data_IF_223812021416
#
_entry.id   IF_223812021416
#
_cell.length_a   1.000
_cell.length_b   1.000
_cell.length_c   1.000
_cell.angle_alpha   90.00
_cell.angle_beta   90.00
_cell.angle_gamma   90.00
#
_symmetry.space_group_name_H-M   'P 1'
#
loop_
_entity.id
_entity.type
_entity.pdbx_description
1 polymer ?
#
# COMPACT_ATOMS: atom_id res chain seq x y z
N UNK A 1 -48.23 -44.20 13.52
CA UNK A 1 -47.73 -43.27 13.88
C UNK A 1 -45.95 -43.39 14.42
N UNK A 2 -45.63 -44.85 14.36
CA UNK A 2 -43.88 -44.68 14.86
C UNK A 2 -43.51 -45.00 13.53
N UNK A 3 -44.01 -45.33 12.15
CA UNK A 3 -43.10 -45.14 11.20
C UNK A 3 -43.26 -43.53 10.87
N UNK A 4 -44.02 -42.79 11.17
CA UNK A 4 -44.00 -41.57 10.64
C UNK A 4 -42.73 -40.55 11.48
N UNK A 5 -42.60 -40.91 12.70
CA UNK A 5 -41.42 -40.13 13.79
C UNK A 5 -40.59 -40.79 13.40
N UNK A 6 -40.34 -41.82 12.64
CA UNK A 6 -38.91 -42.45 12.33
C UNK A 6 -38.75 -41.54 11.03
N UNK A 7 -39.40 -41.17 10.08
CA UNK A 7 -38.82 -41.00 8.57
C UNK A 7 -38.69 -38.83 9.21
N UNK A 8 -39.80 -38.86 10.29
CA UNK A 8 -39.67 -37.44 10.61
C UNK A 8 -37.85 -36.64 11.29
N UNK A 9 -37.61 -38.16 12.18
CA UNK A 9 -36.42 -38.31 13.16
C UNK A 9 -34.82 -38.09 11.90
N UNK A 10 -35.29 -39.23 11.06
CA UNK A 10 -34.34 -39.20 9.84
C UNK A 10 -34.21 -37.55 9.35
N UNK A 11 -35.25 -37.35 8.89
CA UNK A 11 -34.79 -35.91 8.27
C UNK A 11 -34.42 -34.58 8.66
N UNK A 12 -34.88 -34.74 10.02
CA UNK A 12 -34.63 -33.74 10.76
C UNK A 12 -32.56 -34.14 11.14
N UNK A 13 -31.88 -35.33 10.97
CA UNK A 13 -30.50 -35.16 11.30
C UNK A 13 -30.11 -35.00 10.09
N UNK A 14 -31.07 -35.31 9.31
CA UNK A 14 -30.00 -35.00 7.64
C UNK A 14 -30.00 -33.35 7.49
N UNK A 15 -30.98 -32.83 7.91
CA UNK A 15 -30.95 -31.61 7.94
C UNK A 15 -29.82 -30.92 8.57
N UNK A 16 -29.64 -31.56 9.81
CA UNK A 16 -29.30 -30.65 10.99
C UNK A 16 -27.29 -31.19 10.19
N UNK A 17 -27.26 -32.31 9.66
CA UNK A 17 -26.06 -32.33 9.25
C UNK A 17 -25.51 -31.66 7.67
N UNK A 18 -26.85 -31.59 7.10
CA UNK A 18 -26.10 -30.34 5.77
C UNK A 18 -26.02 -29.16 6.55
N UNK A 19 -26.98 -28.19 7.37
CA UNK A 19 -26.56 -27.28 8.57
C UNK A 19 -25.32 -27.44 8.78
N UNK A 20 -24.86 -28.23 9.40
CA UNK A 20 -23.29 -28.30 9.83
C UNK A 20 -22.27 -28.13 9.01
N UNK A 21 -22.18 -28.92 7.87
CA UNK A 21 -21.54 -28.82 6.41
C UNK A 21 -21.63 -27.13 5.88
N UNK A 22 -22.99 -26.66 6.05
CA UNK A 22 -22.71 -25.38 5.65
C UNK A 22 -22.09 -24.58 6.56
N UNK A 23 -22.19 -24.39 7.72
CA UNK A 23 -21.84 -23.76 8.40
C UNK A 23 -19.84 -23.72 8.89
N UNK A 24 -19.64 -24.70 8.73
CA UNK A 24 -18.34 -25.21 8.30
C UNK A 24 -17.55 -24.68 7.25
N UNK A 25 -18.71 -24.88 5.92
CA UNK A 25 -17.88 -24.16 4.84
C UNK A 25 -18.11 -22.47 4.61
N UNK A 26 -18.95 -21.91 5.40
CA UNK A 26 -18.70 -21.03 5.65
C UNK A 26 -17.47 -20.38 6.63
N UNK A 27 -17.65 -20.86 7.77
CA UNK A 27 -17.11 -20.49 8.69
C UNK A 27 -14.96 -20.83 8.00
N UNK A 28 -14.78 -21.96 7.41
CA UNK A 28 -13.33 -21.39 6.57
C UNK A 28 -13.50 -20.08 5.43
N UNK A 29 -14.20 -20.14 4.96
CA UNK A 29 -14.65 -18.90 4.16
C UNK A 29 -14.55 -17.46 4.96
N UNK A 30 -14.93 -17.40 6.03
CA UNK A 30 -14.78 -16.84 6.96
C UNK A 30 -12.98 -16.44 7.43
N UNK A 31 -12.67 -17.53 7.45
CA UNK A 31 -11.03 -17.59 8.14
C UNK A 31 -10.33 -17.14 6.84
N UNK A 32 -10.14 -17.35 5.39
CA UNK A 32 -9.82 -17.14 4.55
C UNK A 32 -10.00 -15.18 4.13
N UNK A 33 -11.16 -15.29 4.56
CA UNK A 33 -11.28 -13.25 4.14
C UNK A 33 -10.56 -12.40 5.61
N UNK A 34 -10.78 -13.43 6.99
CA UNK A 34 -10.45 -13.15 7.79
C UNK A 34 -8.62 -12.68 7.67
N UNK A 35 -7.71 -13.96 6.94
CA UNK A 35 -6.65 -13.52 6.43
C UNK A 35 -5.74 -12.56 5.65
N UNK A 36 -7.21 -12.18 5.04
CA UNK A 36 -7.02 -11.20 3.54
C UNK A 36 -7.31 -9.73 3.59
N UNK A 37 -7.88 -9.78 5.11
CA UNK A 37 -8.41 -8.46 5.76
C UNK A 37 -7.84 -8.29 7.33
N UNK A 38 -6.49 -8.00 7.14
CA UNK A 38 -5.87 -8.01 8.53
C UNK A 38 -6.74 -6.91 9.11
N UNK A 39 -6.84 -7.20 10.77
CA UNK A 39 -7.61 -6.27 11.60
C UNK A 39 -7.18 -4.85 10.99
N UNK A 40 -7.39 -3.37 10.49
CA UNK A 40 -7.15 -2.32 10.31
C UNK A 40 -7.67 -1.98 11.94
N UNK A 41 -6.85 -2.32 12.93
CA UNK A 41 -6.98 -2.27 14.32
C UNK A 41 -6.83 -0.76 14.42
N UNK A 42 -7.37 -0.21 15.20
CA UNK A 42 -7.15 1.58 15.54
C UNK A 42 -5.70 1.94 16.25
N UNK A 43 -5.20 0.89 16.26
CA UNK A 43 -4.04 0.75 16.71
C UNK A 43 -2.12 0.16 16.38
N UNK A 44 -2.53 0.76 14.44
CA UNK A 44 -1.10 0.41 13.93
C UNK A 44 -0.43 2.03 14.18
N UNK A 45 0.15 2.11 15.25
CA UNK A 45 1.19 3.81 15.69
C UNK A 45 1.67 3.54 13.90
N UNK A 46 1.30 4.59 13.12
CA UNK A 46 2.26 4.85 12.27
C UNK A 46 3.23 5.96 12.25
N UNK A 47 4.25 4.94 12.96
CA UNK A 47 5.55 6.02 13.99
C UNK A 47 6.57 5.83 12.87
N UNK A 48 6.37 6.00 11.76
CA UNK A 48 7.09 6.48 10.81
C UNK A 48 7.22 8.23 10.64
N UNK A 49 8.18 8.80 9.53
CA UNK A 49 8.06 10.26 9.11
C UNK A 49 6.26 10.16 9.00
N UNK A 50 6.14 11.31 9.69
CA UNK A 50 4.50 11.86 9.11
C UNK A 50 4.15 12.78 7.98
N UNK A 51 3.39 13.34 7.50
CA UNK A 51 3.28 14.73 6.60
C UNK A 51 3.80 15.66 7.39
N UNK A 52 4.14 16.51 7.06
CA UNK A 52 5.24 17.66 7.57
C UNK A 52 6.42 17.41 7.56
N UNK A 53 7.36 16.11 8.33
CA UNK A 53 8.39 15.89 8.39
C UNK A 53 9.21 16.00 7.68
N UNK A 54 10.46 16.05 8.13
CA UNK A 54 11.76 16.03 6.76
C UNK A 54 11.79 14.64 6.52
N UNK A 55 11.77 14.16 5.15
CA UNK A 55 12.38 12.90 5.30
C UNK A 55 13.55 12.20 5.48
N UNK A 56 14.14 10.82 5.98
CA UNK A 56 15.18 10.48 5.93
C UNK A 56 16.06 10.63 4.69
N UNK A 57 17.21 11.16 4.59
CA UNK A 57 17.91 11.00 4.19
C UNK A 57 18.99 9.82 3.57
N UNK A 58 18.92 8.69 2.78
CA UNK A 58 19.77 8.08 1.95
C UNK A 58 20.64 8.42 0.80
N UNK A 59 21.36 8.02 0.88
CA UNK A 59 22.35 7.53 -1.05
C UNK A 59 21.99 6.28 -1.17
N UNK A 60 21.90 5.50 -2.28
CA UNK A 60 21.73 4.35 -2.30
C UNK A 60 21.92 3.93 -3.60
N UNK A 61 22.46 2.67 -4.17
CA UNK A 61 22.57 2.16 -5.32
C UNK A 61 21.83 1.87 -6.08
N UNK A 62 21.34 2.41 -7.54
CA UNK A 62 20.47 1.60 -7.62
C UNK A 62 21.11 0.13 -8.63
N UNK A 63 19.51 -0.72 -8.47
CA UNK A 63 19.58 -1.92 -9.70
C UNK A 63 20.00 -1.67 -10.88
N UNK A 64 21.19 -2.19 -11.79
CA UNK A 64 21.20 -1.61 -12.76
C UNK A 64 22.51 -0.25 -13.00
N UNK A 65 22.70 0.38 -11.91
CA UNK A 65 24.13 1.22 -11.92
C UNK A 65 22.91 2.39 -11.64
N UNK A 66 24.47 3.27 -11.27
CA UNK A 66 24.15 4.82 -10.94
C UNK A 66 23.72 4.99 -9.13
N UNK A 67 23.47 6.12 -8.75
CA UNK A 67 23.33 6.88 -7.44
C UNK A 67 21.93 7.24 -7.39
N UNK A 68 20.85 6.74 -6.25
CA UNK A 68 19.82 7.40 -6.12
C UNK A 68 19.85 8.44 -4.82
N UNK A 69 19.64 9.58 -4.66
CA UNK A 69 19.52 10.35 -3.54
C UNK A 69 18.04 10.31 -3.20
N UNK A 70 17.29 9.89 -1.95
CA UNK A 70 16.44 10.28 -1.29
C UNK A 70 16.24 11.42 0.00
N UNK A 71 15.34 12.06 0.38
CA UNK A 71 15.42 13.15 1.06
C UNK A 71 16.02 14.27 0.83
N UNK A 72 16.00 15.28 1.49
CA UNK A 72 16.34 16.44 1.56
C UNK A 72 16.30 17.19 0.51
N UNK A 73 16.82 18.38 0.01
CA UNK A 73 16.59 19.42 -1.38
C UNK A 73 16.40 18.64 -2.64
N UNK A 74 15.57 18.34 -3.18
CA UNK A 74 15.64 17.86 -4.96
C UNK A 74 15.10 18.82 -5.83
N UNK A 75 15.22 18.76 -7.31
CA UNK A 75 14.49 19.27 -8.09
C UNK A 75 13.17 18.99 -8.33
N UNK A 76 13.00 18.08 -7.60
CA UNK A 76 11.39 17.87 -8.06
C UNK A 76 11.48 16.63 -7.23
N UNK A 77 9.79 16.49 -6.39
CA UNK A 77 9.28 15.95 -5.95
C UNK A 77 9.33 14.26 -6.46
N UNK A 78 9.59 13.25 -4.80
CA UNK A 78 9.77 11.81 -5.21
C UNK A 78 9.16 11.22 -4.62
N UNK A 79 8.10 10.39 -5.38
CA UNK A 79 7.64 8.96 -4.73
C UNK A 79 8.41 7.89 -4.91
N UNK A 80 8.37 7.23 -3.53
CA UNK A 80 9.35 6.46 -3.16
C UNK A 80 7.82 5.45 -3.11
N UNK A 81 8.18 4.07 -3.73
CA UNK A 81 7.00 3.29 -3.84
C UNK A 81 7.65 1.92 -3.58
N UNK A 82 7.32 1.27 -2.13
CA UNK A 82 7.59 0.22 -1.97
C UNK A 82 6.55 -0.90 -2.32
N UNK A 83 7.79 -2.26 -2.57
CA UNK A 83 7.05 -3.18 -3.54
C UNK A 83 7.49 -4.64 -3.30
N UNK A 84 7.15 -5.43 -3.44
CA UNK A 84 7.94 -7.23 -3.75
C UNK A 84 7.75 -7.72 -4.97
N UNK A 85 8.55 -8.32 -5.42
CA UNK A 85 8.32 -9.08 -6.59
C UNK A 85 7.29 -9.99 -6.58
N UNK A 86 6.84 -10.70 -5.12
CA UNK A 86 6.06 -11.53 -4.92
C UNK A 86 4.21 -11.21 -4.73
N UNK A 87 4.65 -10.09 -4.63
CA UNK A 87 3.05 -9.22 -4.27
C UNK A 87 2.29 -8.88 -5.32
N UNK A 88 1.05 -9.33 -5.15
CA UNK A 88 0.12 -9.52 -6.95
C UNK A 88 -0.38 -8.45 -6.84
N UNK A 89 -0.60 -6.82 -6.18
CA UNK A 89 -1.15 -5.93 -5.78
C UNK A 89 0.14 -5.48 -6.45
N UNK A 90 1.08 -5.02 -6.01
CA UNK A 90 2.33 -4.33 -6.25
C UNK A 90 2.61 -4.65 -8.37
N UNK A 91 1.85 -5.68 -8.33
CA UNK A 91 2.63 -6.39 -10.05
C UNK A 91 0.82 -5.60 -10.93
N UNK A 92 -0.01 -5.51 -10.39
CA UNK A 92 -1.04 -4.60 -11.00
C UNK A 92 -0.93 -2.75 -11.20
N UNK A 93 -0.10 -2.68 -9.93
CA UNK A 93 0.36 -1.22 -10.16
C UNK A 93 1.52 -0.80 -11.20
N UNK A 94 2.02 -1.52 -11.49
CA UNK A 94 3.32 -1.08 -12.36
C UNK A 94 2.80 -0.70 -13.48
N UNK A 95 1.83 -0.94 -14.39
CA UNK A 95 1.44 0.14 -15.92
C UNK A 95 1.11 1.59 -15.22
N UNK A 96 0.12 1.40 -14.02
CA UNK A 96 -0.23 2.89 -13.66
C UNK A 96 1.02 3.60 -13.66
N UNK A 97 2.05 3.03 -12.78
CA UNK A 97 3.31 3.60 -12.19
C UNK A 97 3.56 4.14 -13.49
N UNK A 98 4.39 3.67 -14.54
CA UNK A 98 4.57 3.85 -15.53
C UNK A 98 4.16 4.84 -16.52
N UNK A 99 2.33 4.88 -15.97
CA UNK A 99 1.59 6.33 -17.06
C UNK A 99 1.73 7.26 -16.03
N UNK A 100 1.59 7.00 -14.60
CA UNK A 100 2.11 8.57 -13.90
C UNK A 100 3.52 8.99 -14.39
N UNK A 101 4.07 8.30 -14.12
CA UNK A 101 5.78 8.72 -14.68
C UNK A 101 5.69 9.22 -15.92
N UNK A 102 5.30 8.90 -16.86
CA UNK A 102 5.04 9.82 -18.42
C UNK A 102 4.50 10.82 -18.25
N UNK A 103 3.10 10.98 -17.46
CA UNK A 103 2.47 12.23 -17.60
C UNK A 103 3.25 13.43 -16.38
N UNK A 104 3.40 12.67 -15.15
CA UNK A 104 3.68 13.78 -13.97
C UNK A 104 5.52 13.77 -14.23
N UNK A 105 5.88 13.76 -15.71
CA UNK A 105 7.65 13.84 -15.32
C UNK A 105 8.28 15.30 -14.96
N UNK A 106 7.61 16.61 -14.95
CA UNK A 106 7.64 17.75 -14.94
C UNK A 106 8.11 17.81 -13.50
N UNK A 107 7.04 17.14 -12.90
CA UNK A 107 7.59 17.62 -11.38
C UNK A 107 7.63 16.74 -10.65
N UNK A 108 7.49 14.92 -10.62
CA UNK A 108 7.73 13.88 -9.93
C UNK A 108 8.39 13.42 -10.37
N UNK A 109 9.72 12.68 -9.58
CA UNK A 109 10.55 11.22 -9.94
C UNK A 109 9.57 9.93 -8.81
N UNK A 110 9.96 8.93 -9.87
CA UNK A 110 9.06 7.69 -8.89
C UNK A 110 10.98 6.74 -8.98
N UNK A 111 10.61 6.76 -7.95
CA UNK A 111 11.85 5.22 -6.92
C UNK A 111 11.30 4.20 -6.58
N UNK A 112 11.33 2.69 -7.01
CA UNK A 112 11.42 1.72 -6.56
C UNK A 112 11.97 1.61 -5.43
N UNK A 113 11.61 0.44 -4.65
CA UNK A 113 11.72 0.75 -3.09
C UNK A 113 11.51 -1.01 -2.86
N UNK A 114 12.73 -1.63 -2.06
CA UNK A 114 12.89 -3.31 -1.77
C UNK A 114 13.62 -3.40 -1.08
N UNK A 115 13.93 -4.70 -0.75
CA UNK A 115 14.38 -5.41 0.25
C UNK A 115 14.58 -6.91 -0.27
N UNK A 116 15.60 -7.43 0.38
CA UNK A 116 15.99 -8.88 -0.38
C UNK A 116 17.03 -9.19 -0.77
N UNK A 117 17.01 -9.82 -1.77
CA UNK A 117 18.48 -10.74 -2.87
C UNK A 117 18.32 -9.99 -4.38
N UNK A 118 19.27 -9.38 -4.41
CA UNK A 118 19.65 -8.57 -5.91
C UNK A 118 19.44 -9.05 -7.10
N UNK A 119 19.42 -10.48 -7.16
CA UNK A 119 19.21 -11.41 -8.44
C UNK A 119 17.75 -11.71 -9.04
N UNK A 120 16.98 -11.76 -7.46
CA UNK A 120 15.46 -11.98 -7.47
C UNK A 120 15.06 -10.70 -7.93
N UNK A 121 15.33 -9.91 -7.84
CA UNK A 121 14.96 -8.47 -8.26
C UNK A 121 15.34 -7.75 -9.79
N UNK A 122 16.46 -8.29 -9.76
CA UNK A 122 17.07 -8.14 -11.69
C UNK A 122 15.92 -8.28 -12.64
N UNK A 123 16.11 -10.06 -12.38
CA UNK A 123 14.99 -10.47 -13.03
C UNK A 123 13.52 -10.62 -12.83
N UNK A 124 13.20 -9.99 -11.73
CA UNK A 124 11.72 -8.83 -11.62
C UNK A 124 11.82 -7.70 -12.36
N UNK A 125 12.91 -6.84 -12.47
CA UNK A 125 12.95 -5.91 -13.10
C UNK A 125 12.64 -5.67 -14.42
N UNK A 126 13.71 -6.77 -15.07
CA UNK A 126 13.81 -6.79 -16.11
C UNK A 126 12.67 -7.50 -17.15
N UNK A 127 12.32 -8.82 -16.55
CA UNK A 127 10.27 -8.98 -16.85
C UNK A 127 9.48 -8.11 -17.00
N UNK A 128 9.53 -7.30 -15.71
CA UNK A 128 8.22 -6.30 -15.76
C UNK A 128 8.89 -5.02 -16.42
N UNK A 129 9.65 -4.98 -17.15
CA UNK A 129 9.85 -3.75 -17.95
C UNK A 129 10.22 -2.80 -16.83
N UNK A 130 10.85 -2.54 -15.96
CA UNK A 130 11.09 -1.26 -15.40
C UNK A 130 12.44 -0.03 -15.23
N UNK A 131 12.78 -0.50 -16.36
CA UNK A 131 14.26 -0.10 -16.43
C UNK A 131 14.30 1.65 -16.54
N UNK A 132 13.27 2.19 -16.78
CA UNK A 132 13.14 3.71 -16.57
C UNK A 132 12.93 4.24 -15.25
N UNK A 133 12.72 2.90 -14.22
CA UNK A 133 12.86 3.71 -12.51
C UNK A 133 14.13 3.47 -12.14
N UNK A 134 14.72 4.17 -11.14
CA UNK A 134 15.66 3.94 -10.60
C UNK A 134 15.30 2.72 -9.28
N UNK A 135 15.27 1.66 -9.11
CA UNK A 135 15.16 0.64 -8.38
C UNK A 135 16.73 0.41 -7.08
N UNK A 136 15.98 0.75 -5.84
CA UNK A 136 17.16 0.70 -4.52
C UNK A 136 16.55 -0.88 -3.71
N UNK A 137 17.21 -1.79 -3.29
CA UNK A 137 17.01 -2.56 -2.54
C UNK A 137 17.74 -2.23 -1.08
N UNK A 138 17.11 -1.69 0.20
CA UNK A 138 17.33 -1.25 1.06
C UNK A 138 16.58 -1.96 2.41
N UNK A 139 16.43 -2.61 3.02
CA UNK A 139 15.58 -2.55 4.56
C UNK A 139 15.92 -2.07 5.23
N UNK A 140 17.29 -0.85 5.52
CA UNK A 140 17.10 0.20 6.30
C UNK A 140 15.99 1.34 6.11
N UNK A 141 15.94 1.13 4.65
CA UNK A 141 14.67 2.47 3.91
C UNK A 141 13.57 2.13 4.45
N UNK A 142 13.25 0.89 4.42
CA UNK A 142 12.11 -0.04 4.67
C UNK A 142 11.56 0.35 5.56
N UNK A 143 12.35 0.18 7.31
CA UNK A 143 12.70 0.12 8.63
C UNK A 143 12.28 2.07 8.89
N UNK A 144 13.08 2.74 8.48
CA UNK A 144 12.89 4.29 8.58
C UNK A 144 11.51 4.50 8.33
N UNK A 145 10.80 4.44 7.12
CA UNK A 145 9.64 4.54 6.84
C UNK A 145 8.80 3.36 7.63
N UNK A 146 8.88 2.64 8.46
CA UNK A 146 8.17 1.61 8.95
C UNK A 146 7.12 1.13 8.11
N UNK A 147 7.12 0.66 7.34
CA UNK A 147 6.80 0.19 6.25
C UNK A 147 6.53 -1.22 6.52
N UNK A 148 5.24 -1.59 6.93
CA UNK A 148 4.62 -2.79 7.41
C UNK A 148 4.00 -3.90 6.60
N UNK A 149 3.34 -2.90 5.44
CA UNK A 149 2.45 -3.71 4.31
C UNK A 149 2.99 -3.04 3.00
N UNK A 150 2.39 -4.08 2.14
CA UNK A 150 2.84 -3.09 0.42
C UNK A 150 1.64 -3.57 -0.39
N UNK A 151 1.69 -3.01 -1.37
CA UNK A 151 2.26 -1.90 -1.80
C UNK A 151 2.06 -0.44 -0.48
N UNK A 152 2.89 0.46 -0.61
CA UNK A 152 3.03 1.56 0.21
C UNK A 152 4.30 2.36 -0.38
N UNK A 153 3.69 3.52 -0.60
CA UNK A 153 3.89 4.84 -1.43
C UNK A 153 4.08 5.62 -0.35
N UNK A 154 5.37 6.96 -0.47
CA UNK A 154 5.33 8.03 0.48
C UNK A 154 5.92 8.68 -0.77
N UNK A 155 5.13 10.32 -1.01
CA UNK A 155 5.69 11.24 -1.51
C UNK A 155 6.34 12.53 -0.71
N UNK A 156 7.27 12.53 -1.26
CA UNK A 156 8.14 13.70 -0.34
C UNK A 156 8.40 14.90 -1.59
N UNK A 157 7.97 15.98 -0.86
CA UNK A 157 8.50 17.28 -1.30
C UNK A 157 9.61 17.99 -2.45
N UNK A 158 10.09 18.71 -2.97
CA UNK A 158 11.13 19.52 -3.47
C UNK A 158 12.06 19.84 -1.90
N UNK A 159 11.20 20.34 -0.70
CA UNK A 159 12.26 20.52 0.15
C UNK A 159 12.67 19.43 1.11
N UNK A 160 12.46 18.33 0.54
CA UNK A 160 12.33 17.01 0.91
C UNK A 160 11.84 16.77 2.22
N UNK A 161 10.39 17.48 2.65
CA UNK A 161 9.27 16.92 3.01
C UNK A 161 8.01 15.25 2.58
N UNK A 162 7.77 15.02 3.60
CA UNK A 162 6.76 13.94 3.29
C UNK A 162 5.73 14.84 2.72
N UNK A 163 5.19 14.44 2.09
CA UNK A 163 3.66 15.20 1.61
C UNK A 163 2.36 14.14 2.03
N UNK A 164 2.44 13.11 2.00
CA UNK A 164 1.56 12.34 2.00
C UNK A 164 2.28 10.42 2.15
N UNK A 165 1.30 9.65 2.02
CA UNK A 165 1.78 8.41 2.58
C UNK A 165 0.47 7.00 2.94
N UNK A 166 0.90 6.16 2.49
CA UNK A 166 -0.02 5.06 2.54
C UNK A 166 0.03 4.18 1.97
N UNK A 167 -1.27 2.70 2.62
CA UNK A 167 -0.67 1.95 1.65
C UNK A 167 -1.71 2.61 0.13
N UNK A 168 -1.53 1.76 -0.95
CA UNK A 168 -1.71 2.36 -1.96
C UNK A 168 -2.04 0.88 -3.16
N UNK A 169 -3.35 0.68 -3.59
CA UNK A 169 -4.18 -0.81 -4.50
C UNK A 169 -4.71 -0.05 -5.19
N UNK A 170 -4.96 1.28 -5.61
CA UNK A 170 -5.89 1.80 -6.69
C UNK A 170 -4.93 2.96 -7.17
N UNK A 171 -5.43 3.07 -8.69
CA UNK A 171 -4.84 4.59 -9.15
C UNK A 171 -5.42 5.56 -8.36
N UNK A 172 -6.41 5.57 -8.12
CA UNK A 172 -7.35 6.98 -7.74
C UNK A 172 -6.74 7.05 -5.97
N UNK A 173 -5.82 6.02 -5.57
CA UNK A 173 -5.95 6.04 -4.00
C UNK A 173 -4.03 6.75 -4.20
N UNK A 174 -3.04 6.76 -5.25
CA UNK A 174 -2.10 7.33 -5.82
C UNK A 174 -1.90 8.61 -6.34
N UNK A 175 -3.48 9.03 -6.90
CA UNK A 175 -3.88 10.69 -7.25
C UNK A 175 -4.25 10.96 -5.98
N UNK A 176 -4.74 10.50 -4.87
CA UNK A 176 -4.80 10.95 -3.91
C UNK A 176 -3.68 11.52 -2.72
N UNK A 177 -2.51 10.76 -2.86
CA UNK A 177 -1.40 11.18 -2.45
C UNK A 177 -0.85 12.41 -3.30
N UNK A 178 -1.14 12.66 -4.37
CA UNK A 178 -0.48 13.90 -4.88
C UNK A 178 -2.11 14.92 -5.14
N UNK A 179 -2.92 14.81 -5.13
CA UNK A 179 -4.00 15.99 -4.30
C UNK A 179 -3.99 16.25 -2.74
N UNK A 180 -2.98 15.64 -2.20
CA UNK A 180 -3.03 16.05 -0.50
C UNK A 180 -1.52 16.94 -0.56
N UNK A 181 -0.61 16.42 -1.54
CA UNK A 181 0.41 17.42 -1.62
C UNK A 181 -0.20 19.17 -2.45
N UNK A 182 -1.11 19.42 -3.38
CA UNK A 182 -1.47 20.03 -4.17
C UNK A 182 -2.64 21.10 -2.98
N UNK A 183 -3.01 20.21 -1.75
CA UNK A 183 -3.86 21.14 -0.70
C UNK A 183 -3.40 21.49 0.45
N UNK A 184 -1.56 20.39 0.62
CA UNK A 184 -0.86 21.22 1.79
C UNK A 184 -1.28 20.41 2.99
N UNK A 185 -2.10 19.35 3.02
CA UNK A 185 -3.17 18.49 4.05
C UNK A 185 -2.32 17.01 4.09
N UNK A 186 -1.89 16.06 5.18
CA UNK A 186 -1.45 14.97 4.93
C UNK A 186 -3.03 13.93 5.18
N UNK A 187 -4.02 14.74 5.38
CA UNK A 187 -4.89 13.22 5.46
C UNK A 187 -6.34 14.25 5.16
N UNK A 188 -7.30 13.32 4.52
CA UNK A 188 -8.30 14.21 4.58
C UNK A 188 -9.08 14.52 5.79
N UNK A 189 -8.91 14.11 6.89
CA UNK A 189 -9.35 14.19 8.31
C UNK A 189 -8.43 15.56 8.89
N UNK A 190 -7.59 16.11 8.42
CA UNK A 190 -6.45 16.70 8.72
C UNK A 190 -6.97 18.39 7.82
N UNK A 191 -7.66 18.00 6.38
CA UNK A 191 -8.25 18.69 5.81
C UNK A 191 -9.64 19.43 6.31
N UNK A 192 -10.26 18.38 6.93
CA UNK A 192 -11.92 18.89 7.53
C UNK A 192 -11.75 19.53 8.67
N UNK A 193 -10.10 19.18 9.49
CA UNK A 193 -10.22 20.27 10.78
C UNK A 193 -9.33 21.71 10.77
N UNK A 194 -9.06 21.82 9.56
CA UNK A 194 -8.96 23.04 9.49
C UNK A 194 -10.20 24.12 9.64
N UNK A 195 -9.66 25.18 10.09
CA UNK A 195 -10.12 26.39 10.40
C UNK A 195 -11.36 27.11 10.04
N UNK A 196 -11.04 26.63 8.48
CA UNK A 196 -11.64 27.03 7.41
C UNK A 196 -13.30 26.49 7.17
N UNK A 197 -13.36 25.69 8.01
CA UNK A 197 -14.63 24.44 7.38
C UNK A 197 -14.96 24.35 8.75
N UNK A 198 -14.62 24.77 9.97
CA UNK A 198 -15.62 24.43 11.36
C UNK A 198 -16.46 25.74 11.22
N UNK A 199 -16.25 26.38 10.25
CA UNK A 199 -16.94 27.73 10.37
C UNK A 199 -18.91 27.90 9.81
N UNK A 200 -19.20 26.59 9.00
CA UNK A 200 -20.24 26.38 8.34
C UNK A 200 -21.43 25.52 8.92
N UNK A 201 -20.67 24.83 10.38
CA UNK A 201 -21.87 23.56 11.02
C UNK A 201 -22.06 24.84 12.20
N UNK A 202 -22.60 25.83 12.19
CA UNK A 202 -23.19 26.35 13.70
C UNK A 202 -24.55 27.02 13.43
#
# INVERSE_FOLDING_TARGET
>A
MNEALMVSNVLLWIAVLVLLVAVIALSRQIGILYERVAPMGALVMDTGPKPGDLAPTFELDALGGGRVRLGGVQPRSTLIFFLSPTCPVCKKLLPILKSIQAAESKWLDIVLASDGEAAAHESFRQRAQLTQFPYVLSAALGMQYRVSKLPHAVLVDEAGRVRAKGLVNSREQLDSLFAARDLGVGSVQEYLDQPRFAKETT
#
